data_IF_575237801088
#
_entry.id   IF_575237801088
#
_cell.length_a   1.000
_cell.length_b   1.000
_cell.length_c   1.000
_cell.angle_alpha   90.00
_cell.angle_beta   90.00
_cell.angle_gamma   90.00
#
_symmetry.space_group_name_H-M   'P 1'
#
loop_
_entity.id
_entity.type
_entity.pdbx_description
1 polymer ?
#
# COMPACT_ATOMS: atom_id res chain seq x y z
N UNK A 1 -1.23 8.01 16.54
CA UNK A 1 -2.15 7.86 16.27
C UNK A 1 -3.02 6.74 16.81
N UNK A 2 -4.65 7.20 16.02
CA UNK A 2 -5.80 6.93 16.26
C UNK A 2 -6.34 5.76 15.92
N UNK A 3 -5.55 5.54 14.51
CA UNK A 3 -6.08 4.17 13.81
C UNK A 3 -5.37 4.32 12.48
N UNK A 4 -5.25 2.97 11.76
CA UNK A 4 -4.84 2.92 10.06
C UNK A 4 -5.58 2.23 9.38
N UNK A 5 -6.17 2.54 8.35
CA UNK A 5 -6.95 2.55 7.36
C UNK A 5 -5.88 2.06 5.97
N UNK A 6 -6.33 1.43 5.19
CA UNK A 6 -5.19 1.25 3.82
C UNK A 6 -6.63 0.11 2.52
N UNK A 7 -5.84 0.01 1.81
CA UNK A 7 -6.51 -0.76 0.80
C UNK A 7 -5.30 -0.85 -0.16
N UNK A 8 -5.21 -2.67 -0.15
CA UNK A 8 -4.66 -3.44 -0.97
C UNK A 8 -5.22 -3.94 -2.65
N UNK A 9 -5.54 -3.19 -3.40
CA UNK A 9 -5.74 -3.23 -4.88
C UNK A 9 -5.07 -3.65 -5.82
N UNK A 10 -5.37 -5.05 -6.25
CA UNK A 10 -5.29 -5.89 -7.49
C UNK A 10 -6.10 -5.67 -8.67
N UNK A 11 -5.26 -5.58 -9.95
CA UNK A 11 -5.69 -5.73 -11.25
C UNK A 11 -5.18 -6.75 -12.11
N UNK A 12 -6.23 -7.35 -12.91
CA UNK A 12 -5.61 -8.67 -13.23
C UNK A 12 -4.75 -9.91 -13.24
N UNK A 13 -4.75 -9.30 -11.66
CA UNK A 13 -3.78 -10.91 -11.03
C UNK A 13 -4.73 -11.89 -10.86
N UNK A 14 -5.21 -13.04 -11.33
CA UNK A 14 -6.02 -13.92 -11.09
C UNK A 14 -6.23 -14.48 -9.53
N UNK A 15 -5.07 -14.17 -8.66
CA UNK A 15 -5.02 -14.46 -7.16
C UNK A 15 -5.17 -13.70 -6.45
N UNK A 16 -6.33 -13.81 -5.56
CA UNK A 16 -6.49 -13.58 -4.10
C UNK A 16 -5.45 -13.57 -2.85
N UNK A 17 -4.49 -14.58 -3.31
CA UNK A 17 -3.49 -14.75 -2.15
C UNK A 17 -2.47 -13.27 -2.42
N UNK A 18 -2.20 -12.78 -3.36
CA UNK A 18 -1.36 -11.84 -3.59
C UNK A 18 -1.55 -10.53 -2.99
N UNK A 19 -2.87 -10.04 -2.56
CA UNK A 19 -3.23 -8.93 -2.09
C UNK A 19 -3.80 -9.08 -0.54
N UNK A 20 -4.05 -10.00 0.10
CA UNK A 20 -3.84 -10.79 1.04
C UNK A 20 -2.56 -11.00 1.93
N UNK A 21 -1.57 -10.85 1.10
CA UNK A 21 0.07 -11.34 1.29
C UNK A 21 0.47 -9.95 1.42
N UNK A 22 0.33 -8.85 0.78
CA UNK A 22 0.18 -7.60 0.97
C UNK A 22 -0.12 -6.60 2.11
N UNK A 23 -1.39 -7.09 2.40
CA UNK A 23 -1.96 -6.65 3.80
C UNK A 23 -1.48 -7.76 5.36
N UNK A 24 -1.08 -8.78 4.92
CA UNK A 24 -0.61 -9.34 5.77
C UNK A 24 0.36 -8.75 6.18
N UNK A 25 1.61 -8.68 5.57
CA UNK A 25 3.08 -8.30 5.57
C UNK A 25 3.23 -6.53 5.89
N UNK A 26 1.78 -5.69 5.79
CA UNK A 26 1.90 -4.24 6.13
C UNK A 26 1.13 -4.42 7.59
N UNK A 27 0.43 -5.43 8.07
CA UNK A 27 -0.49 -5.34 9.14
C UNK A 27 0.57 -5.69 10.48
N UNK A 28 1.61 -6.78 9.47
CA UNK A 28 2.73 -7.44 10.51
C UNK A 28 3.57 -6.25 11.04
N UNK A 29 3.90 -5.31 10.13
CA UNK A 29 4.68 -4.00 10.57
C UNK A 29 4.06 -3.21 11.46
N UNK A 30 2.71 -2.79 11.00
CA UNK A 30 2.19 -1.33 11.65
C UNK A 30 1.45 -2.41 13.17
N UNK A 31 1.04 -3.52 13.58
CA UNK A 31 0.46 -3.88 14.65
C UNK A 31 1.54 -4.19 15.70
N UNK A 32 3.24 -3.75 15.50
CA UNK A 32 3.66 -3.46 16.46
C UNK A 32 3.51 -1.91 17.15
N UNK A 33 3.05 -1.52 16.64
CA UNK A 33 2.51 0.03 16.96
C UNK A 33 1.45 0.71 17.60
N UNK A 34 0.49 -0.16 16.78
CA UNK A 34 -0.97 0.14 16.96
C UNK A 34 -1.70 -1.32 17.17
N UNK A 35 -2.80 -1.16 17.39
CA UNK A 35 -3.23 -2.90 17.22
C UNK A 35 -4.93 -2.37 16.37
N UNK A 36 -5.18 -1.12 16.30
CA UNK A 36 -6.47 -0.76 15.26
C UNK A 36 -5.91 -0.69 13.97
N UNK A 37 -5.44 -1.43 13.28
CA UNK A 37 -4.66 -1.30 11.60
C UNK A 37 -6.47 -2.42 11.38
N UNK A 38 -6.77 -1.85 9.87
CA UNK A 38 -7.55 -2.29 9.01
C UNK A 38 -7.00 -1.95 7.07
N UNK A 39 -6.48 -2.64 6.97
CA UNK A 39 -6.56 -3.31 5.57
C UNK A 39 -7.51 -4.37 4.60
N UNK A 40 -7.99 -3.07 3.70
CA UNK A 40 -9.31 -3.99 2.93
C UNK A 40 -8.41 -4.35 1.67
N UNK A 41 -9.17 -5.56 1.34
CA UNK A 41 -8.44 -6.26 0.23
C UNK A 41 -9.54 -6.23 -0.87
N UNK A 42 -8.92 -5.49 -1.95
CA UNK A 42 -9.80 -5.42 -3.38
C UNK A 42 -9.43 -6.02 -4.71
N UNK A 43 -9.78 -7.26 -5.45
CA UNK A 43 -9.66 -8.16 -6.06
C UNK A 43 -10.45 -7.78 -7.19
N UNK A 44 -9.55 -7.16 -8.62
CA UNK A 44 -9.91 -6.97 -9.69
C UNK A 44 -9.85 -7.41 -11.12
N UNK A 45 -10.72 -8.81 -10.97
CA UNK A 45 -10.42 -9.44 -12.20
C UNK A 45 -11.38 -9.46 -13.36
N UNK A 46 -10.55 -9.71 -14.38
CA UNK A 46 -11.26 -9.22 -15.67
C UNK A 46 -12.81 -9.76 -15.87
N UNK A 47 -13.40 -10.54 -15.19
CA UNK A 47 -14.52 -11.37 -15.60
C UNK A 47 -15.21 -10.68 -14.05
N UNK A 48 -14.80 -10.45 -12.88
CA UNK A 48 -15.73 -9.68 -12.04
C UNK A 48 -16.21 -8.09 -12.24
N UNK A 49 -14.54 -7.39 -12.35
CA UNK A 49 -14.61 -6.23 -12.52
C UNK A 49 -13.75 -5.66 -13.71
N UNK A 50 -14.19 -4.86 -14.60
CA UNK A 50 -13.46 -4.64 -16.06
C UNK A 50 -12.54 -3.49 -15.73
N UNK A 51 -11.23 -4.70 -15.53
CA UNK A 51 -9.64 -4.00 -14.76
C UNK A 51 -8.97 -3.81 -16.50
N UNK A 52 -8.45 -2.62 -16.46
CA UNK A 52 -7.57 -2.26 -17.66
C UNK A 52 -6.66 -3.37 -17.97
N UNK A 53 -6.26 -3.34 -19.30
CA UNK A 53 -5.20 -4.11 -20.14
C UNK A 53 -4.28 -4.63 -19.33
N UNK A 54 -3.27 -3.77 -18.63
CA UNK A 54 -2.80 -4.05 -17.46
C UNK A 54 -2.53 -4.27 -16.08
N UNK A 55 -1.44 -5.25 -15.56
CA UNK A 55 -2.05 -5.68 -14.27
C UNK A 55 -0.77 -5.21 -13.67
N UNK A 56 -1.43 -5.00 -12.41
CA UNK A 56 -0.89 -4.16 -11.20
C UNK A 56 -1.09 -4.57 -9.84
N UNK A 57 -0.15 -4.65 -9.04
CA UNK A 57 -0.96 -4.39 -7.53
C UNK A 57 -0.19 -3.04 -6.99
N UNK A 58 -0.95 -2.61 -5.92
CA UNK A 58 -1.09 -1.53 -5.17
C UNK A 58 -1.28 -1.53 -3.67
N UNK A 59 -0.73 -0.94 -2.59
CA UNK A 59 -1.14 -0.92 -1.45
C UNK A 59 -1.10 0.82 -1.07
N UNK A 60 -2.13 1.46 -0.87
CA UNK A 60 -2.40 2.44 -0.11
C UNK A 60 -3.29 2.18 1.74
N UNK A 61 -2.24 3.18 2.36
CA UNK A 61 -2.28 3.12 3.74
C UNK A 61 -2.49 4.96 4.40
N UNK A 62 -3.37 5.01 4.98
CA UNK A 62 -3.93 6.48 5.43
C UNK A 62 -3.93 5.84 7.50
N UNK A 63 -3.32 7.10 7.49
CA UNK A 63 -3.00 7.04 9.10
C UNK A 63 -3.87 8.14 9.86
N UNK A 64 -4.40 7.87 10.85
CA UNK A 64 -5.46 9.15 11.04
C UNK A 64 -5.23 9.30 12.25
N UNK A 65 -4.57 10.78 12.70
CA UNK A 65 -4.14 11.04 14.20
C UNK A 65 -5.23 11.44 15.41
N UNK A 66 -5.02 11.75 16.58
CA UNK A 66 -5.48 11.80 17.28
C UNK A 66 -6.36 13.43 17.05
N UNK A 67 -5.33 14.48 16.44
CA UNK A 67 -5.57 15.90 16.43
C UNK A 67 -5.97 15.86 14.74
N UNK A 68 -7.14 14.59 14.18
CA UNK A 68 -7.75 15.00 13.17
C UNK A 68 -6.77 14.86 11.66
N UNK A 69 -4.83 14.75 11.75
CA UNK A 69 -4.55 15.20 10.87
C UNK A 69 -4.35 13.47 9.85
N UNK A 70 -4.33 13.76 8.75
CA UNK A 70 -4.32 11.98 7.61
C UNK A 70 -2.80 12.42 6.91
N UNK A 71 -2.44 11.53 7.31
CA UNK A 71 -0.89 10.99 6.50
C UNK A 71 -1.40 9.76 5.85
N UNK A 72 -0.84 10.00 4.25
CA UNK A 72 -0.74 8.68 3.31
C UNK A 72 0.50 8.22 2.55
N UNK A 73 0.56 7.09 2.60
CA UNK A 73 1.12 6.13 1.58
C UNK A 73 0.75 5.40 0.76
N UNK A 74 1.51 5.96 -0.65
CA UNK A 74 0.86 4.68 -1.65
C UNK A 74 2.23 4.06 -2.43
N UNK A 75 2.28 2.83 -2.52
CA UNK A 75 3.02 1.76 -3.10
C UNK A 75 2.01 1.12 -3.91
N UNK A 76 3.01 0.84 -5.40
CA UNK A 76 2.63 -0.01 -6.79
C UNK A 76 3.88 -0.89 -6.81
N UNK A 77 3.51 -1.88 -7.33
CA UNK A 77 4.68 -2.76 -8.01
C UNK A 77 4.79 -1.65 -9.36
N UNK A 78 5.92 -1.96 -9.69
CA UNK A 78 6.38 -1.61 -10.60
C UNK A 78 6.02 -2.21 -12.31
N UNK A 79 6.10 -2.05 -13.55
CA UNK A 79 5.65 -2.66 -14.43
C UNK A 79 6.77 -3.31 -15.57
N UNK A 80 6.60 -4.49 -15.41
CA UNK A 80 7.24 -5.65 -16.17
C UNK A 80 8.28 -5.23 -16.86
N UNK A 81 8.18 -3.69 -17.66
CA UNK A 81 8.71 -3.06 -18.42
C UNK A 81 10.30 -2.46 -17.72
N UNK A 82 9.72 -1.58 -16.73
CA UNK A 82 10.52 -0.93 -16.07
C UNK A 82 11.56 -1.54 -14.83
N UNK A 83 10.97 -2.73 -14.61
CA UNK A 83 12.08 -3.66 -13.69
C UNK A 83 12.72 -4.30 -14.04
N UNK A 84 12.81 -4.42 -15.88
CA UNK A 84 14.17 -4.91 -16.73
C UNK A 84 15.32 -3.92 -16.76
N UNK A 85 14.83 -2.72 -16.74
CA UNK A 85 16.13 -1.14 -16.67
C UNK A 85 16.84 -1.13 -15.79
N UNK A 86 16.35 -1.23 -14.30
CA UNK A 86 16.62 -1.17 -13.36
C UNK A 86 17.48 -2.37 -12.79
N UNK A 87 17.26 -3.60 -13.50
CA UNK A 87 18.31 -5.36 -12.89
C UNK A 87 17.39 -5.45 -11.59
N UNK A 88 16.01 -5.07 -11.37
CA UNK A 88 15.35 -5.08 -9.86
C UNK A 88 14.78 -6.47 -10.11
N UNK A 89 15.07 -7.55 -8.99
CA UNK A 89 14.69 -8.30 -8.51
C UNK A 89 12.93 -8.10 -8.09
N UNK A 90 11.72 -9.06 -8.68
CA UNK A 90 10.89 -8.85 -9.06
C UNK A 90 10.35 -8.32 -7.56
N UNK A 91 9.91 -7.74 -7.13
CA UNK A 91 9.61 -7.37 -6.23
C UNK A 91 8.04 -8.40 -5.21
N UNK A 92 8.42 -9.00 -4.34
CA UNK A 92 7.54 -9.57 -3.49
C UNK A 92 6.20 -9.19 -2.98
N UNK A 93 4.97 -9.52 -3.23
CA UNK A 93 3.62 -9.20 -2.31
C UNK A 93 4.28 -8.82 -0.74
N UNK A 94 5.08 -9.54 -0.03
CA UNK A 94 5.59 -9.01 1.48
C UNK A 94 6.30 -7.57 1.43
N UNK A 95 7.44 -7.63 -0.09
CA UNK A 95 8.01 -6.72 0.26
C UNK A 95 7.77 -5.68 0.15
N UNK A 96 6.26 -5.26 -0.98
CA UNK A 96 5.83 -4.09 -1.14
C UNK A 96 4.66 -3.79 0.29
N UNK A 97 4.06 -4.95 0.83
CA UNK A 97 3.36 -4.23 1.54
C UNK A 97 4.13 -3.95 2.81
N UNK A 98 5.15 -4.41 3.27
CA UNK A 98 6.71 -3.88 4.29
C UNK A 98 6.94 -2.32 3.84
N UNK A 99 7.38 -2.03 2.38
CA UNK A 99 7.96 -1.13 1.76
C UNK A 99 6.73 0.01 2.20
N UNK A 100 5.52 -0.17 2.05
CA UNK A 100 4.15 0.96 2.21
C UNK A 100 4.11 1.15 3.44
N UNK A 101 4.27 0.11 4.55
CA UNK A 101 4.28 0.33 5.82
C UNK A 101 5.51 1.36 6.56
N UNK A 102 6.29 0.94 6.06
CA UNK A 102 7.66 1.81 6.32
C UNK A 102 7.64 3.43 6.14
N UNK A 103 7.36 3.40 4.72
CA UNK A 103 6.98 4.90 3.94
C UNK A 103 5.62 5.47 4.94
N UNK A 104 4.91 5.00 5.27
CA UNK A 104 4.12 5.31 5.79
C UNK A 104 4.64 5.76 7.33
N UNK A 105 5.16 5.26 7.99
CA UNK A 105 6.07 5.35 9.01
C UNK A 105 6.88 6.46 8.90
N UNK A 106 7.96 6.30 7.74
CA UNK A 106 8.54 7.33 7.47
C UNK A 106 7.74 8.99 7.21
N UNK A 107 6.47 9.26 6.75
CA UNK A 107 5.76 10.18 6.17
C UNK A 107 5.45 10.32 8.40
N UNK A 108 4.71 9.44 8.86
CA UNK A 108 4.72 10.11 10.00
C UNK A 108 5.63 10.42 10.94
N UNK A 109 6.80 9.85 10.90
CA UNK A 109 8.21 10.35 11.58
C UNK A 109 8.76 11.60 11.21
N UNK A 110 8.31 12.51 10.13
CA UNK A 110 9.01 13.79 9.87
C UNK A 110 7.77 14.61 10.07
N UNK A 111 6.67 14.17 10.49
CA UNK A 111 5.49 14.91 11.19
C UNK A 111 5.02 15.79 10.17
N UNK A 112 4.28 16.68 10.40
CA UNK A 112 3.44 17.38 9.71
C UNK A 112 1.73 17.33 9.88
N UNK A 113 1.11 17.82 9.08
CA UNK A 113 -0.69 17.93 8.85
C UNK A 113 -1.07 17.46 7.92
N UNK A 114 0.10 17.87 6.44
CA UNK A 114 -0.49 16.82 5.19
C UNK A 114 0.95 16.41 4.86
N UNK A 115 0.64 15.32 3.94
CA UNK A 115 1.52 14.46 3.12
C UNK A 115 2.24 15.46 2.42
N UNK A 116 3.58 15.10 2.15
CA UNK A 116 4.59 15.68 1.46
C UNK A 116 4.05 15.11 -0.06
N UNK A 117 3.14 14.24 -0.77
CA UNK A 117 2.59 14.52 -2.06
C UNK A 117 1.46 15.40 -1.81
N UNK A 118 0.72 15.88 -0.87
CA UNK A 118 -0.12 16.69 -1.44
C UNK A 118 0.16 18.02 -0.81
N UNK A 119 1.59 18.39 -0.32
CA UNK A 119 2.12 19.79 0.19
C UNK A 119 1.97 20.51 -1.26
N UNK A 120 1.47 21.33 -1.82
CA UNK A 120 1.48 22.12 -2.92
C UNK A 120 2.48 23.04 -2.81
N UNK A 121 4.00 23.46 -3.27
CA UNK A 121 4.60 24.97 -2.91
C UNK A 121 4.05 25.97 -3.68
#
# INVERSE_FOLDING_TARGET
>A
FKRIRGQAISCKLTSSSATARVAYAGKGVLHRLIPDVWIHTSVHTVKNHKCGPSPSLSLILTAESTTAARLSAEVTLPHHGDAAEQGQRRETPENLGQRGAAMLLHEIAQGGVVDTTAQTV
#
